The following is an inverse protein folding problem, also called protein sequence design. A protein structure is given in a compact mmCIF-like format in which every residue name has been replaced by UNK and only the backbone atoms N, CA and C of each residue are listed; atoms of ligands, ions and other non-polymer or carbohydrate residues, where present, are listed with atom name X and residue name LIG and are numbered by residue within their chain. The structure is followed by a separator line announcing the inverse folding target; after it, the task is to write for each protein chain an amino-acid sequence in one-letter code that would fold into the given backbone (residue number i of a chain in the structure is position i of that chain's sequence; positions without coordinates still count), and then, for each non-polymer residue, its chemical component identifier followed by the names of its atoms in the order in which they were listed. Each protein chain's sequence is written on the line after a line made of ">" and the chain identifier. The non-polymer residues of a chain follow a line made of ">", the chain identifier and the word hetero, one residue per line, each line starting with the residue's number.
data_IF_996265490171
#
_entry.id   IF_996265490171
#
_cell.length_a   1.000
_cell.length_b   1.000
_cell.length_c   1.000
_cell.angle_alpha   90.00
_cell.angle_beta   90.00
_cell.angle_gamma   90.00
#
_symmetry.space_group_name_H-M   'P 1'
#
loop_
_entity.id
_entity.type
_entity.pdbx_description
1 polymer ?
#
# COMPACT_ATOMS: atom_id res chain seq x y z
N UNK A 1 33.87 28.62 -62.70
CA UNK A 1 33.26 28.90 -61.71
C UNK A 1 32.72 27.64 -60.50
N UNK A 2 33.35 27.50 -59.23
CA UNK A 2 32.94 27.71 -58.22
C UNK A 2 32.13 26.87 -57.48
N UNK A 3 32.77 26.74 -56.27
CA UNK A 3 32.43 25.65 -54.87
C UNK A 3 33.17 24.36 -54.74
N UNK A 4 34.12 24.56 -53.98
CA UNK A 4 35.11 23.16 -52.66
C UNK A 4 35.63 23.94 -52.10
N UNK A 5 35.31 24.52 -51.48
CA UNK A 5 36.03 24.93 -49.74
C UNK A 5 34.93 25.01 -48.99
N UNK A 6 33.79 24.98 -49.14
CA UNK A 6 32.98 25.12 -47.85
C UNK A 6 32.48 24.17 -47.10
N UNK A 7 32.72 23.34 -47.35
CA UNK A 7 31.86 22.06 -46.86
C UNK A 7 32.68 20.81 -46.09
N UNK A 8 34.21 21.51 -45.30
CA UNK A 8 35.48 20.69 -44.82
C UNK A 8 34.91 21.18 -43.67
N UNK A 9 34.89 22.77 -43.22
CA UNK A 9 34.51 23.79 -41.93
C UNK A 9 33.39 23.42 -41.36
N UNK A 10 32.00 23.58 -42.02
CA UNK A 10 30.82 22.74 -41.78
C UNK A 10 30.43 21.54 -40.96
N UNK A 11 31.36 20.16 -41.39
CA UNK A 11 31.24 19.20 -40.88
C UNK A 11 32.13 19.56 -39.43
N UNK A 12 33.40 20.20 -39.36
CA UNK A 12 33.92 20.10 -38.28
C UNK A 12 33.14 20.63 -37.02
N UNK A 13 32.48 21.94 -37.44
CA UNK A 13 31.63 22.40 -36.45
C UNK A 13 30.30 21.38 -36.34
N UNK A 14 29.65 20.67 -37.50
CA UNK A 14 28.46 19.97 -36.84
C UNK A 14 28.73 18.94 -35.60
N UNK A 15 30.14 18.30 -36.01
CA UNK A 15 30.85 17.46 -35.52
C UNK A 15 31.06 17.37 -33.68
N UNK A 16 31.11 18.98 -33.54
CA UNK A 16 31.20 19.53 -31.87
C UNK A 16 30.12 19.61 -31.62
N UNK A 17 28.70 19.50 -32.61
CA UNK A 17 27.73 20.06 -31.73
C UNK A 17 26.78 19.02 -31.53
N UNK A 18 27.35 17.76 -32.48
CA UNK A 18 26.91 16.29 -31.85
C UNK A 18 27.44 15.91 -30.83
N UNK A 19 28.66 16.31 -30.48
CA UNK A 19 29.68 15.76 -29.33
C UNK A 19 28.84 16.53 -28.03
N UNK A 20 28.67 17.96 -28.01
CA UNK A 20 27.58 18.80 -26.43
C UNK A 20 26.58 17.92 -26.37
N UNK A 21 25.77 17.79 -27.20
CA UNK A 21 23.88 17.65 -27.24
C UNK A 21 23.67 15.47 -26.81
N UNK A 22 25.17 14.78 -26.84
CA UNK A 22 25.09 13.50 -26.32
C UNK A 22 25.76 13.56 -24.91
N UNK A 23 26.27 14.65 -24.20
CA UNK A 23 26.57 14.85 -22.76
C UNK A 23 25.40 15.09 -22.07
N UNK A 24 24.35 15.76 -22.79
CA UNK A 24 22.98 16.09 -21.42
C UNK A 24 22.07 15.41 -22.02
N UNK A 25 21.98 14.28 -22.67
CA UNK A 25 21.30 13.35 -22.50
C UNK A 25 21.80 12.16 -21.56
N UNK A 26 22.94 12.22 -20.90
CA UNK A 26 23.35 11.32 -19.63
C UNK A 26 22.62 11.84 -18.57
N UNK A 27 22.88 12.75 -18.27
CA UNK A 27 22.19 13.58 -17.11
C UNK A 27 20.82 12.61 -16.36
N UNK A 28 19.69 12.03 -17.46
CA UNK A 28 18.57 11.95 -16.95
C UNK A 28 18.85 10.63 -16.57
N UNK A 29 19.36 9.58 -16.56
CA UNK A 29 19.73 8.27 -15.97
C UNK A 29 20.22 8.19 -14.91
N UNK A 30 21.25 9.12 -14.67
CA UNK A 30 22.25 8.95 -12.99
C UNK A 30 21.23 9.13 -12.36
N UNK A 31 20.16 9.25 -12.21
CA UNK A 31 19.14 10.06 -11.35
C UNK A 31 18.15 8.47 -10.35
N UNK A 32 18.08 7.83 -11.86
CA UNK A 32 17.44 6.76 -11.00
C UNK A 32 18.32 5.35 -10.35
N UNK A 33 19.78 5.42 -11.64
CA UNK A 33 20.52 4.57 -10.83
C UNK A 33 21.08 4.58 -9.28
N UNK A 34 21.23 6.15 -9.02
CA UNK A 34 21.90 6.75 -8.07
C UNK A 34 20.80 6.39 -6.68
N UNK A 35 19.34 6.51 -7.11
CA UNK A 35 18.01 5.92 -5.68
C UNK A 35 17.70 4.40 -5.65
N UNK A 36 18.36 4.21 -6.90
CA UNK A 36 18.00 2.49 -6.28
C UNK A 36 19.56 1.91 -5.70
N UNK A 37 20.60 2.49 -5.70
CA UNK A 37 21.59 2.20 -4.91
C UNK A 37 21.31 2.50 -3.93
N UNK A 38 20.87 3.54 -3.39
CA UNK A 38 20.65 3.67 -1.53
C UNK A 38 19.61 2.81 -0.83
N UNK A 39 18.73 2.27 -1.78
CA UNK A 39 17.40 1.59 -1.23
C UNK A 39 18.17 -0.12 -1.01
N UNK A 40 18.80 -0.48 -2.17
CA UNK A 40 19.39 -1.66 -2.29
C UNK A 40 20.66 -2.02 -0.91
N UNK A 41 21.15 -0.61 -0.75
CA UNK A 41 22.60 -0.53 0.45
C UNK A 41 20.76 -0.61 2.00
N UNK A 42 20.16 -0.02 1.90
CA UNK A 42 19.10 0.13 3.02
C UNK A 42 18.62 -1.00 3.53
N UNK A 43 18.15 -2.28 2.30
CA UNK A 43 17.59 -3.50 2.32
C UNK A 43 18.44 -4.38 2.82
N UNK A 44 19.88 -4.44 2.09
CA UNK A 44 20.88 -5.31 2.40
C UNK A 44 21.19 -5.08 4.22
N UNK A 45 21.13 -3.82 4.41
CA UNK A 45 21.28 -3.24 6.11
C UNK A 45 20.73 -3.74 7.05
N UNK A 46 19.13 -3.48 6.60
CA UNK A 46 18.14 -4.41 7.22
C UNK A 46 18.14 -5.59 7.63
N UNK A 47 18.54 -6.46 6.48
CA UNK A 47 18.86 -8.00 6.09
C UNK A 47 19.56 -8.15 7.29
N UNK A 48 20.95 -7.62 7.30
CA UNK A 48 22.15 -7.99 8.15
C UNK A 48 22.07 -7.82 9.22
N UNK A 49 21.12 -6.49 9.88
CA UNK A 49 20.87 -6.36 10.91
C UNK A 49 19.78 -6.55 11.59
N UNK A 50 19.16 -7.69 11.03
CA UNK A 50 18.20 -8.78 11.51
C UNK A 50 16.48 -7.73 11.57
N UNK A 51 15.73 -8.58 11.90
CA UNK A 51 14.63 -7.15 12.40
C UNK A 51 14.98 -6.30 13.57
N UNK A 52 15.15 -5.09 13.03
CA UNK A 52 15.42 -3.88 14.34
C UNK A 52 14.52 -4.53 15.24
N UNK A 53 15.11 -4.49 16.66
CA UNK A 53 13.91 -5.06 17.64
C UNK A 53 13.06 -3.77 18.04
N UNK A 54 12.09 -3.71 17.49
CA UNK A 54 10.81 -3.57 18.22
C UNK A 54 10.65 -3.83 19.39
N UNK A 55 11.05 -3.24 20.24
CA UNK A 55 10.12 -3.15 21.99
C UNK A 55 8.98 -3.55 21.57
N UNK A 56 8.19 -3.86 20.75
CA UNK A 56 7.17 -4.31 20.84
C UNK A 56 7.59 -5.86 21.29
N UNK A 57 6.89 -5.92 22.54
CA UNK A 57 7.03 -7.34 23.35
C UNK A 57 6.17 -8.24 22.62
N UNK A 58 6.66 -9.16 22.13
CA UNK A 58 6.02 -10.52 21.37
C UNK A 58 3.95 -10.18 21.75
N UNK A 59 3.81 -9.80 23.21
CA UNK A 59 2.75 -9.72 23.79
C UNK A 59 2.03 -8.15 23.35
N UNK A 60 3.12 -7.49 22.95
CA UNK A 60 1.93 -6.16 22.74
C UNK A 60 1.66 -6.19 21.17
N UNK A 61 2.23 -6.76 20.19
CA UNK A 61 2.20 -7.27 19.04
C UNK A 61 0.76 -7.38 18.92
N UNK A 62 0.70 -8.89 19.71
CA UNK A 62 -0.21 -9.83 19.68
C UNK A 62 -1.31 -9.27 20.19
N UNK A 63 -0.97 -8.33 20.77
CA UNK A 63 -2.39 -7.55 22.17
C UNK A 63 -2.88 -6.84 20.73
N UNK A 64 -2.31 -5.75 20.06
CA UNK A 64 -2.45 -4.46 19.09
C UNK A 64 -3.56 -5.61 17.91
N UNK A 65 -2.94 -6.58 17.29
CA UNK A 65 -3.53 -7.50 16.49
C UNK A 65 -4.90 -7.87 16.68
N UNK A 66 -5.11 -8.66 18.08
CA UNK A 66 -6.45 -8.93 18.81
C UNK A 66 -7.17 -7.48 19.35
N UNK A 67 -7.08 -6.50 19.45
CA UNK A 67 -7.92 -5.48 19.75
C UNK A 67 -8.10 -4.86 18.04
N UNK A 68 -7.43 -4.98 17.07
CA UNK A 68 -8.38 -4.26 15.98
C UNK A 68 -9.44 -5.80 15.61
N UNK A 69 -8.46 -6.33 15.43
CA UNK A 69 -9.66 -7.91 15.68
C UNK A 69 -11.07 -7.63 15.69
N UNK A 70 -10.76 -6.85 17.38
CA UNK A 70 -12.10 -7.37 17.95
C UNK A 70 -12.70 -5.59 17.85
N UNK A 71 -12.37 -4.91 17.32
CA UNK A 71 -13.06 -3.39 17.01
C UNK A 71 -13.81 -3.97 16.15
N UNK A 72 -13.44 -4.52 14.78
CA UNK A 72 -13.94 -4.53 13.46
C UNK A 72 -15.30 -5.32 14.40
N UNK A 73 -15.31 -6.62 14.57
CA UNK A 73 -16.27 -7.53 15.46
C UNK A 73 -17.50 -6.32 16.06
N UNK A 74 -16.80 -5.40 17.12
CA UNK A 74 -17.56 -5.14 18.14
C UNK A 74 -18.20 -3.69 16.70
N UNK A 75 -17.81 -3.20 15.92
CA UNK A 75 -18.58 -1.95 14.87
C UNK A 75 -19.30 -3.03 14.30
N UNK A 76 -19.22 -4.11 13.85
CA UNK A 76 -20.21 -4.63 12.85
C UNK A 76 -21.86 -5.14 13.81
N UNK A 77 -20.96 -5.42 15.01
CA UNK A 77 -22.12 -5.72 15.60
C UNK A 77 -23.22 -4.37 15.99
N UNK A 78 -22.67 -3.36 16.99
CA UNK A 78 -22.97 -2.18 16.95
C UNK A 78 -23.96 -1.41 15.90
N UNK A 79 -22.89 -1.90 14.33
CA UNK A 79 -24.20 -1.68 13.14
C UNK A 79 -25.20 -2.45 13.13
N UNK A 80 -24.99 -3.33 13.34
CA UNK A 80 -26.08 -4.60 12.93
C UNK A 80 -27.32 -4.57 13.89
N UNK A 81 -26.92 -3.79 15.18
CA UNK A 81 -27.95 -3.90 16.33
C UNK A 81 -28.45 -2.38 15.82
N UNK A 82 -27.57 -1.17 15.68
CA UNK A 82 -28.46 -0.07 15.67
C UNK A 82 -29.39 -0.13 14.12
N UNK A 83 -28.82 -0.66 13.06
CA UNK A 83 -29.76 -1.07 12.08
C UNK A 83 -31.23 -2.14 12.27
N UNK A 84 -31.03 -2.85 13.26
CA UNK A 84 -32.03 -3.75 13.66
C UNK A 84 -32.97 -3.02 14.34
N UNK A 85 -32.53 -2.36 15.47
CA UNK A 85 -33.62 -1.57 16.43
C UNK A 85 -33.90 -0.63 15.41
N UNK A 86 -33.38 0.61 14.31
CA UNK A 86 -34.13 1.46 13.64
C UNK A 86 -35.09 0.92 12.74
N UNK A 87 -34.83 -0.70 12.47
CA UNK A 87 -36.11 -1.15 11.67
C UNK A 87 -37.78 -1.56 12.29
N UNK A 88 -36.95 -2.21 13.84
CA UNK A 88 -37.70 -2.31 14.77
C UNK A 88 -39.09 -1.22 14.91
N UNK A 89 -37.88 -0.41 15.26
CA UNK A 89 -39.19 1.33 15.48
C UNK A 89 -39.24 1.24 14.77
N UNK A 90 -39.25 1.71 13.17
CA UNK A 90 -39.52 2.62 12.32
C UNK A 90 -40.86 1.28 11.81
N UNK A 91 -40.54 0.72 11.30
CA UNK A 91 -41.26 -0.59 10.25
C UNK A 91 -42.09 -1.27 11.03
N UNK A 92 -42.16 -2.59 12.03
CA UNK A 92 -42.69 -3.58 12.98
C UNK A 92 -43.11 -3.02 14.16
N UNK A 93 -44.51 -2.69 14.53
CA UNK A 93 -44.88 -2.52 15.81
C UNK A 93 -45.04 -3.88 16.52
N UNK A 94 -44.82 -4.95 16.23
CA UNK A 94 -44.90 -6.51 16.87
C UNK A 94 -43.44 -7.09 16.40
N UNK A 95 -43.05 -7.22 17.61
CA UNK A 95 -41.79 -8.29 18.31
C UNK A 95 -40.49 -7.86 17.69
N UNK A 96 -39.44 -8.73 18.46
CA UNK A 96 -38.10 -7.80 18.28
C UNK A 96 -37.33 -8.55 17.18
N UNK A 97 -38.00 -8.65 15.90
CA UNK A 97 -37.64 -10.05 15.10
C UNK A 97 -37.24 -9.39 14.15
N UNK A 98 -36.95 -7.43 14.07
CA UNK A 98 -35.93 -6.38 13.37
C UNK A 98 -34.11 -6.70 13.58
N UNK A 99 -34.46 -6.52 15.37
CA UNK A 99 -33.39 -6.99 16.36
C UNK A 99 -32.42 -7.98 16.33
N UNK A 100 -33.21 -9.11 15.94
CA UNK A 100 -32.87 -10.78 16.10
C UNK A 100 -31.96 -10.71 14.55
N UNK A 101 -33.16 -10.41 13.62
CA UNK A 101 -32.28 -10.20 11.94
C UNK A 101 -30.90 -9.40 11.81
N UNK A 102 -30.94 -8.16 12.52
CA UNK A 102 -29.75 -7.37 12.87
C UNK A 102 -28.68 -7.73 13.42
N UNK A 103 -28.75 -8.40 14.57
CA UNK A 103 -28.08 -9.19 15.26
C UNK A 103 -27.54 -10.39 14.44
N UNK A 104 -28.12 -11.19 14.05
CA UNK A 104 -27.47 -12.15 13.11
C UNK A 104 -26.77 -11.89 12.24
N UNK A 105 -27.18 -10.77 11.11
CA UNK A 105 -26.44 -10.24 10.10
C UNK A 105 -25.74 -9.56 10.78
N UNK A 106 -24.96 -8.66 11.57
CA UNK A 106 -23.88 -8.39 11.92
C UNK A 106 -22.83 -9.15 13.02
N UNK A 107 -23.05 -10.33 13.20
CA UNK A 107 -22.94 -11.52 13.84
C UNK A 107 -22.38 -12.19 12.45
N UNK A 108 -22.64 -12.14 11.49
CA UNK A 108 -22.54 -12.93 10.07
C UNK A 108 -21.10 -12.15 9.24
N UNK A 109 -21.53 -10.65 9.21
CA UNK A 109 -20.37 -9.74 8.60
C UNK A 109 -19.44 -9.57 9.51
N UNK A 110 -19.13 -9.65 11.05
CA UNK A 110 -18.03 -9.57 11.66
C UNK A 110 -17.21 -11.07 11.44
N UNK A 111 -17.79 -11.95 11.54
CA UNK A 111 -17.43 -13.44 11.48
C UNK A 111 -16.74 -13.95 9.90
N UNK A 112 -17.32 -13.21 9.24
CA UNK A 112 -17.06 -13.41 7.76
C UNK A 112 -15.31 -12.57 7.30
N UNK A 113 -15.79 -11.12 7.91
CA UNK A 113 -14.13 -10.14 7.76
C UNK A 113 -13.20 -10.79 9.33
N UNK A 114 -13.64 -11.46 10.50
CA UNK A 114 -12.31 -12.38 11.19
C UNK A 114 -11.87 -13.25 10.41
N UNK A 115 -12.75 -14.62 9.73
CA UNK A 115 -12.26 -15.51 9.09
C UNK A 115 -11.32 -15.09 7.81
N UNK A 116 -11.63 -14.01 6.98
CA UNK A 116 -10.69 -13.27 5.58
C UNK A 116 -9.11 -13.14 6.35
N UNK A 117 -9.37 -12.95 7.38
CA UNK A 117 -8.21 -11.74 8.76
C UNK A 117 -7.41 -13.77 8.61
N UNK A 118 -8.19 -14.42 9.25
CA UNK A 118 -7.20 -15.81 9.77
C UNK A 118 -6.86 -16.83 8.66
N UNK A 119 -7.41 -16.58 7.47
CA UNK A 119 -7.05 -17.39 6.27
C UNK A 119 -5.96 -16.63 5.67
N UNK A 120 -5.63 -15.21 5.83
CA UNK A 120 -4.22 -15.14 5.78
C UNK A 120 -2.73 -15.35 6.30
N UNK A 121 -2.87 -16.54 7.22
CA UNK A 121 -2.01 -16.98 8.26
C UNK A 121 -1.86 -18.08 7.60
N UNK A 122 -2.82 -18.79 7.20
CA UNK A 122 -2.55 -20.81 6.30
C UNK A 122 -1.53 -20.45 4.91
N UNK A 123 -1.13 -19.44 4.40
CA UNK A 123 -0.77 -19.58 3.07
C UNK A 123 1.18 -18.51 3.31
N UNK A 124 1.11 -18.86 4.71
CA UNK A 124 3.15 -18.45 5.21
C UNK A 124 3.63 -19.77 5.57
#
# INVERSE_FOLDING_TARGET
>A
MHHSGVDKGEKALQKETWRERGRFQGGKQVRVDSRNRILFEYRARIREAGPMPSSQDPLFAGLGQAVRIGTNLLATLMVGGGLGWSIDSYLLPTEPWGLVGGLILGLIAGIRNAYRTAQRWDQS
#
